data_IF_611757205865
#
_entry.id   IF_611757205865
#
_cell.length_a   1.000
_cell.length_b   1.000
_cell.length_c   1.000
_cell.angle_alpha   90.00
_cell.angle_beta   90.00
_cell.angle_gamma   90.00
#
_symmetry.space_group_name_H-M   'P 1'
#
loop_
_entity.id
_entity.type
_entity.pdbx_description
1 polymer ?
#
# COMPACT_ATOMS: atom_id res chain seq x y z
N UNK A 1 -5.24 3.54 28.62
CA UNK A 1 -5.47 3.49 27.34
C UNK A 1 -5.91 4.38 26.48
N UNK A 2 -5.11 4.54 25.73
CA UNK A 2 -5.63 5.90 24.86
C UNK A 2 -6.32 5.51 23.31
N UNK A 3 -7.39 5.00 23.76
CA UNK A 3 -8.54 4.89 22.56
C UNK A 3 -8.24 6.09 21.77
N UNK A 4 -7.38 6.09 20.62
CA UNK A 4 -7.72 6.90 19.74
C UNK A 4 -8.39 5.97 18.51
N UNK A 5 -10.11 6.56 18.44
CA UNK A 5 -10.63 6.59 17.62
C UNK A 5 -10.29 6.74 16.29
N UNK A 6 -10.20 5.34 15.18
CA UNK A 6 -9.45 5.55 13.93
C UNK A 6 -10.35 6.60 13.16
N UNK A 7 -9.74 7.66 12.96
CA UNK A 7 -10.20 9.07 12.19
C UNK A 7 -9.83 8.66 10.52
N UNK A 8 -10.68 9.67 9.88
CA UNK A 8 -10.48 9.96 8.11
C UNK A 8 -8.93 10.53 7.96
N UNK A 9 -8.36 10.70 8.77
CA UNK A 9 -6.66 11.64 8.49
C UNK A 9 -5.82 10.10 8.93
N UNK A 10 -6.05 9.32 9.76
CA UNK A 10 -5.29 7.94 9.89
C UNK A 10 -5.30 7.18 8.77
N UNK A 11 -6.53 6.83 7.64
CA UNK A 11 -6.99 6.82 6.71
C UNK A 11 -6.12 7.31 5.30
N UNK A 12 -6.03 8.55 5.69
CA UNK A 12 -5.43 9.01 4.38
C UNK A 12 -3.43 9.07 4.77
N UNK A 13 -3.21 9.02 5.88
CA UNK A 13 -1.98 8.69 6.57
C UNK A 13 -1.32 7.08 5.97
N UNK A 14 -2.41 6.13 6.00
CA UNK A 14 -1.86 5.14 5.51
C UNK A 14 -1.96 4.81 4.26
N UNK A 15 -2.73 5.37 3.32
CA UNK A 15 -3.22 5.66 1.99
C UNK A 15 -1.68 6.25 1.42
N UNK A 16 -1.46 7.20 2.06
CA UNK A 16 0.13 7.74 1.34
C UNK A 16 1.29 7.35 1.40
N UNK A 17 1.58 6.34 2.61
CA UNK A 17 2.62 5.20 3.15
C UNK A 17 2.15 4.33 2.41
N UNK A 18 1.26 3.63 2.20
CA UNK A 18 0.86 2.39 1.04
C UNK A 18 1.50 3.10 -0.52
N UNK A 19 1.49 4.17 -0.73
CA UNK A 19 1.84 4.75 -2.14
C UNK A 19 3.29 5.25 -1.88
N UNK A 20 3.96 5.12 -1.03
CA UNK A 20 5.11 5.20 -0.83
C UNK A 20 5.57 4.16 -1.25
N UNK A 21 5.57 3.09 -0.38
CA UNK A 21 5.67 1.79 -0.17
C UNK A 21 6.00 1.16 -1.96
N UNK A 22 4.96 1.47 -2.51
CA UNK A 22 4.70 1.27 -4.26
C UNK A 22 5.57 1.64 -5.30
N UNK A 23 5.61 3.16 -4.67
CA UNK A 23 7.57 3.73 -5.55
C UNK A 23 8.44 2.87 -4.77
N UNK A 24 8.69 2.41 -3.51
CA UNK A 24 10.20 1.91 -3.06
C UNK A 24 9.90 0.84 -3.76
N UNK A 25 9.09 -0.10 -3.59
CA UNK A 25 9.17 -1.52 -4.46
C UNK A 25 9.21 -1.24 -6.43
N UNK A 26 8.57 -0.48 -6.68
CA UNK A 26 8.80 -0.46 -7.97
C UNK A 26 10.27 0.40 -8.71
N UNK A 27 10.99 1.09 -7.62
CA UNK A 27 11.97 1.83 -7.51
C UNK A 27 13.13 0.60 -7.52
N UNK A 28 12.88 -0.45 -6.39
CA UNK A 28 13.65 -1.27 -5.67
C UNK A 28 13.88 -2.33 -7.22
N UNK A 29 12.83 -2.79 -7.86
CA UNK A 29 12.78 -3.51 -8.93
C UNK A 29 13.87 -2.91 -9.95
N UNK A 30 12.98 -1.70 -10.16
CA UNK A 30 13.65 -1.50 -11.81
C UNK A 30 15.13 -0.21 -11.75
N UNK A 31 15.45 -0.03 -10.46
CA UNK A 31 16.42 1.04 -10.46
C UNK A 31 17.34 1.08 -9.30
N UNK A 32 17.57 0.07 -8.09
CA UNK A 32 18.27 -0.21 -7.26
C UNK A 32 19.08 -1.78 -7.61
N UNK A 33 20.09 -0.78 -7.86
CA UNK A 33 21.29 -2.47 -7.99
C UNK A 33 21.89 -2.92 -6.79
N UNK A 34 21.60 -4.40 -6.38
CA UNK A 34 21.92 -5.28 -5.52
C UNK A 34 23.14 -5.85 -6.20
N UNK A 35 24.27 -6.24 -5.19
CA UNK A 35 25.11 -7.44 -5.22
C UNK A 35 24.81 -8.74 -5.49
N UNK A 36 23.85 -9.20 -5.24
CA UNK A 36 22.81 -10.37 -5.83
C UNK A 36 21.28 -10.26 -5.59
N UNK A 37 20.71 -11.24 -6.41
CA UNK A 37 19.34 -11.36 -6.27
C UNK A 37 19.06 -12.03 -4.92
N UNK A 38 19.77 -12.35 -3.89
CA UNK A 38 19.24 -12.70 -3.12
C UNK A 38 18.93 -11.55 -2.04
N UNK A 39 19.78 -10.17 -2.37
CA UNK A 39 19.60 -8.94 -1.34
C UNK A 39 18.55 -8.82 -1.79
N UNK A 40 18.25 -8.24 -3.14
CA UNK A 40 17.21 -7.85 -4.54
C UNK A 40 16.07 -8.68 -3.62
N UNK A 41 15.96 -9.83 -3.49
CA UNK A 41 14.65 -10.38 -2.91
C UNK A 41 14.20 -10.33 -1.60
N UNK A 42 15.11 -10.46 -0.58
CA UNK A 42 15.20 -9.87 1.07
C UNK A 42 14.75 -8.56 1.08
N UNK A 43 14.70 -7.39 0.64
CA UNK A 43 15.08 -5.80 0.19
C UNK A 43 13.34 -5.82 -0.16
N UNK A 44 13.63 -6.55 -1.13
CA UNK A 44 11.76 -6.47 -1.81
C UNK A 44 10.79 -7.25 -0.90
N UNK A 45 11.32 -8.58 -0.22
CA UNK A 45 10.43 -9.12 0.72
C UNK A 45 9.92 -8.34 1.97
N UNK A 46 11.15 -7.45 2.46
CA UNK A 46 10.58 -6.39 3.08
C UNK A 46 9.64 -5.27 3.38
N UNK A 47 10.05 -4.62 1.83
CA UNK A 47 8.78 -3.39 1.50
C UNK A 47 7.90 -4.18 1.11
N UNK A 48 7.55 -5.46 0.35
CA UNK A 48 6.30 -6.11 0.07
C UNK A 48 5.56 -6.34 1.63
N UNK A 49 6.39 -6.93 2.60
CA UNK A 49 5.75 -6.96 4.13
C UNK A 49 4.88 -5.94 4.83
N UNK A 50 5.95 -4.80 4.83
CA UNK A 50 5.20 -4.01 5.65
C UNK A 50 4.03 -3.06 4.42
N UNK A 51 4.03 -3.06 3.15
CA UNK A 51 2.69 -2.29 2.00
C UNK A 51 1.98 -3.32 2.33
N UNK A 52 1.83 -4.35 2.85
CA UNK A 52 0.91 -5.80 3.11
C UNK A 52 0.23 -5.64 4.87
N UNK A 53 1.16 -5.45 5.32
CA UNK A 53 0.72 -4.69 6.92
C UNK A 53 -0.21 -3.51 6.58
N UNK A 54 0.11 -2.39 5.93
CA UNK A 54 -0.16 -1.19 5.84
C UNK A 54 -1.56 -1.26 5.40
N UNK A 55 -1.91 -2.21 4.34
CA UNK A 55 -3.06 -2.29 3.08
C UNK A 55 -4.07 -3.29 4.42
N UNK A 56 -3.51 -4.13 5.24
CA UNK A 56 -4.65 -4.77 6.04
C UNK A 56 -5.36 -3.68 6.72
N UNK A 57 -4.51 -3.04 7.20
CA UNK A 57 -4.91 -1.70 8.39
C UNK A 57 -5.85 -1.09 7.44
N UNK A 58 -5.73 -0.47 6.50
CA UNK A 58 -6.58 0.67 5.90
C UNK A 58 -7.96 -0.77 5.53
N UNK A 59 -7.89 -2.00 4.65
CA UNK A 59 -8.87 -2.43 5.05
C UNK A 59 -9.80 -2.83 6.21
N UNK A 60 -9.46 -2.50 7.08
CA UNK A 60 -9.86 -2.81 8.29
C UNK A 60 -10.81 -1.75 8.63
N UNK A 61 -9.77 -0.63 8.29
CA UNK A 61 -10.34 0.91 8.65
C UNK A 61 -11.86 1.32 7.39
N UNK A 62 -11.72 0.53 6.58
CA UNK A 62 -13.00 0.83 5.26
C UNK A 62 -13.85 -0.17 5.99
N UNK A 63 -13.58 -1.21 6.31
CA UNK A 63 -14.51 -1.95 7.33
C UNK A 63 -15.44 -1.81 8.49
N UNK A 64 -14.63 -0.76 9.01
CA UNK A 64 -15.19 -0.03 9.64
C UNK A 64 -16.00 1.42 9.92
N UNK A 65 -16.15 1.61 8.38
CA UNK A 65 -17.07 2.74 8.29
C UNK A 65 -16.46 3.77 8.04
N UNK A 66 -15.17 3.97 8.19
CA UNK A 66 -14.29 5.22 8.04
C UNK A 66 -14.39 5.70 6.45
N UNK A 67 -14.82 6.79 6.16
CA UNK A 67 -14.80 7.65 4.82
C UNK A 67 -13.31 7.60 4.11
N UNK A 68 -13.01 7.18 3.24
CA UNK A 68 -11.74 7.54 2.38
C UNK A 68 -11.51 8.73 1.80
N UNK A 69 -10.60 9.26 1.64
CA UNK A 69 -10.39 10.60 0.68
C UNK A 69 -10.19 9.91 -0.79
N UNK A 70 -10.80 10.05 -2.06
CA UNK A 70 -10.47 9.35 -3.48
C UNK A 70 -9.18 10.06 -3.64
N UNK A 71 -8.75 11.46 -3.06
CA UNK A 71 -7.80 12.34 -3.80
C UNK A 71 -6.12 11.67 -3.17
N UNK A 72 -6.31 10.34 -2.15
CA UNK A 72 -5.08 9.96 -1.52
C UNK A 72 -4.98 8.68 -1.49
N UNK A 73 -5.70 8.23 -2.77
CA UNK A 73 -6.06 6.72 -2.47
C UNK A 73 -4.91 6.14 -3.75
N UNK A 74 -4.13 5.24 -3.24
CA UNK A 74 -2.60 4.34 -3.60
C UNK A 74 -3.43 3.59 -5.14
N UNK A 75 -2.47 3.93 -6.19
CA UNK A 75 -2.88 3.36 -7.73
C UNK A 75 -3.00 1.92 -7.48
N UNK A 76 -2.07 1.35 -6.51
CA UNK A 76 -1.86 -0.02 -6.10
C UNK A 76 -3.09 -0.45 -5.69
N UNK A 77 -4.30 0.08 -5.23
CA UNK A 77 -5.58 -0.84 -4.31
C UNK A 77 -6.81 0.18 -5.88
N UNK A 78 -7.74 -0.52 -5.42
CA UNK A 78 -8.91 -0.38 -6.12
C UNK A 78 -10.52 -0.67 -5.03
N UNK A 79 -11.44 0.37 -5.11
CA UNK A 79 -12.19 0.37 -4.51
C UNK A 79 -13.52 -0.84 -5.46
N UNK A 80 -13.82 -1.70 -4.76
CA UNK A 80 -14.73 -2.46 -4.71
C UNK A 80 -16.54 -1.85 -5.27
N UNK A 81 -17.33 -2.32 -5.66
CA UNK A 81 -19.06 -1.66 -6.04
C UNK A 81 -19.59 -1.55 -4.36
N UNK A 82 -18.98 -2.09 -3.69
CA UNK A 82 -19.09 -2.31 -2.00
C UNK A 82 -18.56 -1.50 -0.83
N UNK A 83 -17.64 -0.93 -1.55
CA UNK A 83 -16.86 0.42 -0.88
C UNK A 83 -15.62 -0.99 -0.09
N UNK A 84 -15.83 -2.02 -0.13
CA UNK A 84 -14.93 -2.54 -0.07
C UNK A 84 -12.85 -2.34 -0.70
N UNK A 85 -12.10 -2.05 -0.04
CA UNK A 85 -10.47 -1.44 -0.94
C UNK A 85 -10.04 -3.50 -1.12
N UNK A 86 -9.70 -3.46 -2.46
CA UNK A 86 -8.79 -4.60 -2.48
C UNK A 86 -7.32 -4.47 -3.36
N UNK A 87 -6.54 -5.23 -3.49
CA UNK A 87 -5.24 -4.81 -4.47
C UNK A 87 -5.45 -4.93 -5.40
N UNK A 88 -4.84 -4.18 -6.11
CA UNK A 88 -4.85 -4.72 -7.68
C UNK A 88 -3.40 -5.09 -7.77
N UNK A 89 -3.33 -6.24 -8.53
CA UNK A 89 -2.44 -6.97 -9.03
C UNK A 89 -1.42 -6.16 -9.81
N UNK A 90 0.00 -5.46 -9.90
CA UNK A 90 0.51 -5.23 -9.91
C UNK A 90 0.79 -5.56 -11.42
N UNK A 91 1.04 -5.55 -12.45
CA UNK A 91 1.32 -5.90 -14.02
C UNK A 91 2.19 -4.98 -14.22
N UNK A 92 3.60 -5.26 -14.45
CA UNK A 92 4.92 -4.76 -15.21
C UNK A 92 4.29 -4.10 -16.42
N UNK A 93 3.39 -4.27 -17.34
CA UNK A 93 2.52 -3.93 -18.45
C UNK A 93 2.28 -2.06 -18.49
N UNK A 94 2.04 -1.76 -17.58
CA UNK A 94 1.65 -0.48 -16.91
C UNK A 94 2.51 0.92 -17.41
N UNK A 95 3.92 0.29 -17.75
CA UNK A 95 5.27 0.96 -17.37
C UNK A 95 5.50 0.89 -19.21
N UNK A 96 4.67 1.86 -19.81
CA UNK A 96 4.98 2.02 -21.34
C UNK A 96 5.23 3.97 -21.80
#
# INVERSE_FOLDING_TARGET
MQTYSPNKYHLVDLHKEISLYDRKIAYCQQFEKFDSDRERSSALGKLQKKRSTLVKLAMSFSSQGIEHDPKFFPRSLSIGEDGTISEIPWSPAQAS
#
